data_IF_781669592176
#
_entry.id   IF_781669592176
#
_cell.length_a   1.000
_cell.length_b   1.000
_cell.length_c   1.000
_cell.angle_alpha   90.00
_cell.angle_beta   90.00
_cell.angle_gamma   90.00
#
_symmetry.space_group_name_H-M   'P 1'
#
loop_
_entity.id
_entity.type
_entity.pdbx_description
1 polymer ?
#
# COMPACT_ATOMS: atom_id res chain seq x y z
N UNK A 1 -25.50 -13.34 -11.75
CA UNK A 1 -25.24 -11.80 -12.45
C UNK A 1 -23.85 -12.38 -12.68
N UNK A 2 -23.32 -12.37 -13.79
CA UNK A 2 -22.17 -13.44 -14.06
C UNK A 2 -20.61 -11.83 -13.45
N UNK A 3 -20.10 -12.80 -13.19
CA UNK A 3 -18.89 -12.53 -12.07
C UNK A 3 -18.07 -12.03 -13.71
N UNK A 4 -18.32 -10.88 -14.44
CA UNK A 4 -16.78 -10.92 -15.18
C UNK A 4 -15.31 -10.48 -14.53
N UNK A 5 -14.84 -11.81 -15.18
CA UNK A 5 -13.88 -12.38 -14.37
C UNK A 5 -12.76 -12.00 -15.36
N UNK A 6 -11.85 -10.83 -15.06
CA UNK A 6 -11.21 -10.36 -15.95
C UNK A 6 -10.02 -11.12 -16.19
N UNK A 7 -9.69 -12.16 -15.36
CA UNK A 7 -8.88 -13.50 -15.08
C UNK A 7 -9.02 -14.38 -16.01
N UNK A 8 -10.14 -14.24 -17.00
CA UNK A 8 -10.65 -15.62 -17.99
C UNK A 8 -9.33 -15.51 -19.09
N UNK A 9 -8.18 -15.15 -18.50
CA UNK A 9 -6.76 -15.19 -18.95
C UNK A 9 -6.03 -16.31 -18.62
N UNK A 10 -6.46 -17.80 -19.79
CA UNK A 10 -5.90 -18.53 -19.70
C UNK A 10 -4.55 -18.54 -20.24
N UNK A 11 -3.57 -19.54 -20.18
CA UNK A 11 -2.13 -19.50 -21.10
C UNK A 11 -2.41 -19.39 -22.54
N UNK A 12 -3.22 -19.54 -22.67
CA UNK A 12 -3.93 -19.05 -24.37
C UNK A 12 -3.77 -17.11 -24.57
N UNK A 13 -4.03 -16.67 -23.24
CA UNK A 13 -3.91 -15.06 -23.50
C UNK A 13 -2.22 -14.60 -24.17
N UNK A 14 -0.85 -15.10 -23.09
CA UNK A 14 -0.14 -14.98 -23.46
C UNK A 14 0.67 -15.48 -24.64
N UNK A 15 -0.01 -16.86 -25.08
CA UNK A 15 0.29 -16.76 -26.54
C UNK A 15 -0.20 -16.00 -27.73
N UNK A 16 -1.28 -15.43 -27.59
CA UNK A 16 -2.01 -14.46 -28.36
C UNK A 16 -1.62 -13.06 -28.58
N UNK A 17 -1.08 -12.66 -27.69
CA UNK A 17 -0.65 -11.33 -27.07
C UNK A 17 0.73 -11.73 -26.01
N UNK A 18 2.01 -11.84 -27.82
CA UNK A 18 3.50 -11.97 -27.14
C UNK A 18 3.62 -10.36 -27.34
N UNK A 19 4.92 -10.14 -25.75
CA UNK A 19 4.99 -9.36 -25.40
C UNK A 19 5.82 -8.40 -26.27
N UNK A 20 5.87 -6.56 -25.84
CA UNK A 20 6.43 -5.96 -27.31
C UNK A 20 7.91 -6.43 -27.51
N UNK A 21 7.97 -6.37 -28.77
CA UNK A 21 9.74 -6.75 -29.35
C UNK A 21 10.62 -6.09 -28.58
N UNK A 22 10.92 -5.12 -27.92
CA UNK A 22 12.14 -4.79 -27.57
C UNK A 22 12.24 -4.92 -26.16
N UNK A 23 11.17 -5.05 -25.66
CA UNK A 23 11.19 -5.62 -24.01
C UNK A 23 11.33 -7.18 -23.89
N UNK A 24 10.76 -7.92 -24.93
CA UNK A 24 10.93 -9.61 -24.89
C UNK A 24 11.68 -9.59 -24.07
N UNK A 25 13.46 -9.60 -24.38
CA UNK A 25 14.39 -10.89 -24.08
C UNK A 25 14.52 -10.28 -22.16
N UNK A 26 14.31 -8.94 -21.87
CA UNK A 26 13.97 -8.52 -20.66
C UNK A 26 13.11 -8.60 -19.41
N UNK A 27 11.63 -8.94 -20.00
CA UNK A 27 10.83 -9.50 -19.35
C UNK A 27 10.43 -10.83 -19.14
N UNK A 28 11.22 -11.69 -20.12
CA UNK A 28 11.38 -13.23 -20.28
C UNK A 28 12.19 -13.62 -18.93
N UNK A 29 13.39 -12.52 -18.98
CA UNK A 29 13.78 -12.92 -17.82
C UNK A 29 14.29 -12.51 -16.67
N UNK A 30 12.94 -12.09 -16.64
CA UNK A 30 12.55 -10.99 -15.43
C UNK A 30 11.31 -12.63 -14.68
N UNK A 31 10.70 -13.27 -15.71
CA UNK A 31 9.96 -13.91 -15.92
C UNK A 31 10.52 -14.98 -15.25
N UNK A 32 11.81 -16.00 -15.96
CA UNK A 32 12.50 -17.03 -15.72
C UNK A 32 13.12 -16.47 -13.68
N UNK A 33 13.91 -15.10 -13.51
CA UNK A 33 14.27 -14.95 -12.36
C UNK A 33 13.41 -14.91 -11.19
N UNK A 34 11.93 -14.53 -11.37
CA UNK A 34 10.32 -14.45 -10.33
C UNK A 34 10.88 -16.38 -10.04
N UNK A 35 10.73 -16.95 -11.32
CA UNK A 35 10.38 -18.67 -11.33
C UNK A 35 11.47 -19.73 -10.34
N UNK A 36 12.81 -18.88 -10.73
CA UNK A 36 13.99 -19.20 -10.00
C UNK A 36 14.22 -18.75 -8.54
N UNK A 37 13.44 -17.55 -7.98
CA UNK A 37 13.77 -17.39 -6.87
C UNK A 37 13.16 -17.91 -6.02
N UNK A 38 11.52 -18.07 -6.28
CA UNK A 38 10.57 -19.37 -5.88
C UNK A 38 11.06 -20.68 -5.45
N UNK A 39 11.73 -20.99 -6.57
CA UNK A 39 12.39 -22.70 -6.51
C UNK A 39 13.51 -22.65 -5.95
N UNK A 40 13.89 -21.72 -5.73
CA UNK A 40 14.99 -21.62 -4.92
C UNK A 40 14.85 -21.47 -3.20
N UNK A 41 13.68 -20.85 -3.30
CA UNK A 41 12.83 -20.74 -1.71
C UNK A 41 13.37 -19.05 -0.87
N UNK A 42 13.72 -18.38 -2.18
CA UNK A 42 14.30 -17.12 -2.09
C UNK A 42 12.82 -16.10 -1.44
N UNK A 43 11.60 -16.79 -1.43
CA UNK A 43 10.23 -15.87 -1.72
C UNK A 43 9.86 -17.22 -1.55
N UNK A 44 8.86 -17.07 -0.61
CA UNK A 44 7.83 -18.61 -0.84
C UNK A 44 6.75 -18.46 -2.30
N UNK A 45 6.38 -17.01 -2.67
CA UNK A 45 5.93 -16.91 -4.21
C UNK A 45 5.35 -15.63 -4.45
N UNK A 46 4.97 -15.34 -5.14
CA UNK A 46 4.60 -13.96 -5.54
C UNK A 46 3.40 -14.00 -6.82
N UNK A 47 2.71 -12.69 -6.71
CA UNK A 47 2.09 -12.64 -8.09
C UNK A 47 2.64 -10.82 -8.71
N UNK A 48 2.60 -11.28 -9.98
CA UNK A 48 2.85 -10.03 -10.62
C UNK A 48 1.99 -9.52 -11.95
N UNK A 49 1.73 -8.29 -11.91
CA UNK A 49 1.15 -7.47 -13.01
C UNK A 49 1.51 -6.17 -13.56
N UNK A 50 1.97 -6.55 -14.65
CA UNK A 50 2.32 -5.27 -15.62
C UNK A 50 1.33 -4.60 -16.90
N UNK A 51 1.08 -3.76 -16.38
CA UNK A 51 -0.44 -2.88 -17.28
C UNK A 51 -0.01 -1.40 -17.98
N UNK A 52 -0.10 -1.49 -19.33
CA UNK A 52 0.36 -0.20 -19.62
C UNK A 52 -0.94 0.27 -20.68
N UNK A 53 -1.54 1.90 -20.19
CA UNK A 53 -2.00 2.47 -21.14
C UNK A 53 -3.94 1.43 -20.20
N UNK A 54 -3.53 1.19 -19.33
CA UNK A 54 -4.90 0.73 -18.58
C UNK A 54 -5.20 -1.12 -19.21
N UNK A 55 -4.38 -1.41 -20.09
CA UNK A 55 -4.16 -3.10 -20.26
C UNK A 55 -3.24 -3.78 -19.46
N UNK A 56 -3.51 -4.81 -19.28
CA UNK A 56 -2.95 -5.84 -18.74
C UNK A 56 -2.20 -6.53 -19.65
N UNK A 57 -0.56 -6.05 -19.87
CA UNK A 57 0.36 -6.86 -20.73
C UNK A 57 1.00 -8.04 -20.03
N UNK A 58 0.80 -7.92 -18.58
CA UNK A 58 1.84 -9.47 -18.25
C UNK A 58 1.12 -9.95 -16.68
N UNK A 59 0.54 -10.79 -16.31
CA UNK A 59 -0.16 -11.37 -15.09
C UNK A 59 0.14 -12.64 -14.70
N UNK A 60 1.01 -12.84 -13.79
CA UNK A 60 0.92 -14.57 -13.30
C UNK A 60 1.51 -14.63 -11.96
N UNK A 61 1.57 -16.01 -11.45
CA UNK A 61 1.60 -16.46 -10.23
C UNK A 61 2.71 -17.33 -10.21
N UNK A 62 3.33 -17.13 -9.18
CA UNK A 62 5.04 -17.93 -9.04
C UNK A 62 5.10 -18.79 -7.31
N UNK A 63 5.21 -20.19 -7.80
CA UNK A 63 5.36 -20.62 -6.36
C UNK A 63 4.62 -20.52 -5.28
N UNK A 64 4.63 -21.10 -3.76
CA UNK A 64 3.69 -21.07 -3.17
C UNK A 64 2.93 -19.73 -2.31
N UNK A 65 1.50 -20.27 -1.78
CA UNK A 65 1.32 -18.42 -0.76
C UNK A 65 1.03 -18.87 0.19
N UNK A 66 1.52 -20.50 0.48
CA UNK A 66 1.53 -20.87 1.93
C UNK A 66 2.55 -22.57 1.73
N UNK A 67 4.02 -22.31 2.63
CA UNK A 67 4.69 -23.22 2.54
C UNK A 67 4.94 -24.30 3.47
N UNK A 68 3.88 -23.64 4.89
CA UNK A 68 4.07 -24.52 6.10
C UNK A 68 2.15 -23.85 6.65
N UNK A 69 1.55 -25.27 7.63
CA UNK A 69 2.18 -26.35 7.62
C UNK A 69 1.98 -27.22 6.47
N UNK A 70 1.15 -26.98 5.40
CA UNK A 70 0.97 -27.78 3.94
C UNK A 70 1.30 -26.76 2.98
N UNK A 71 1.96 -27.27 1.95
CA UNK A 71 2.20 -26.07 0.90
C UNK A 71 0.46 -26.15 -0.03
N UNK A 72 0.78 -24.76 -0.32
CA UNK A 72 -0.29 -24.22 -1.15
C UNK A 72 0.21 -23.68 -2.25
N UNK A 73 -0.29 -23.79 -3.55
CA UNK A 73 0.22 -22.93 -4.87
C UNK A 73 -0.31 -21.52 -4.71
N UNK A 74 0.72 -20.74 -5.12
CA UNK A 74 -0.03 -19.51 -5.64
C UNK A 74 -1.02 -19.14 -6.68
N UNK A 75 -1.84 -18.73 -6.58
CA UNK A 75 -3.23 -18.17 -7.29
C UNK A 75 -2.98 -16.45 -7.35
N UNK A 76 -3.70 -16.38 -8.94
CA UNK A 76 -3.68 -14.95 -9.03
C UNK A 76 -4.57 -13.88 -8.18
N UNK A 77 -5.56 -14.58 -8.13
CA UNK A 77 -6.82 -14.64 -6.42
C UNK A 77 -6.42 -14.48 -5.07
N UNK A 78 -5.26 -15.08 -4.93
CA UNK A 78 -4.68 -14.79 -3.63
C UNK A 78 -4.56 -13.62 -3.22
N UNK A 79 -4.99 -13.29 -2.11
CA UNK A 79 -5.11 -12.71 -1.04
C UNK A 79 -4.21 -12.11 -0.33
N UNK A 80 -3.70 -10.70 -0.45
CA UNK A 80 -2.03 -10.33 0.67
C UNK A 80 -2.26 -9.52 1.39
N UNK A 81 -2.02 -9.25 2.80
CA UNK A 81 -1.23 -8.45 3.79
C UNK A 81 -0.54 -7.48 2.89
N UNK A 82 -1.02 -6.11 2.65
CA UNK A 82 -0.73 -5.34 2.00
C UNK A 82 0.29 -4.81 2.98
N UNK A 83 0.26 -4.66 4.09
CA UNK A 83 1.29 -3.81 5.21
C UNK A 83 1.24 -2.38 4.66
N UNK A 84 2.17 -1.43 4.49
CA UNK A 84 2.34 -0.10 4.07
C UNK A 84 2.05 0.07 2.92
N UNK A 85 1.21 -0.41 2.06
CA UNK A 85 0.30 -0.05 0.71
C UNK A 85 -1.02 0.45 1.21
N UNK A 86 -1.70 -0.01 2.47
CA UNK A 86 -2.60 0.71 3.23
C UNK A 86 -2.57 2.36 3.50
N UNK A 87 -1.16 2.51 3.40
CA UNK A 87 -1.36 4.16 3.27
C UNK A 87 -1.84 4.85 2.27
N UNK A 88 -1.01 4.10 1.23
CA UNK A 88 -1.49 4.63 -0.15
C UNK A 88 -2.93 3.94 -0.96
N UNK A 89 -3.53 3.04 -0.40
CA UNK A 89 -4.55 2.58 -1.18
C UNK A 89 -6.12 2.58 0.16
N UNK A 90 -5.89 2.77 0.79
CA UNK A 90 -6.61 3.64 1.77
C UNK A 90 -6.69 4.70 2.32
N UNK A 91 -5.45 5.23 3.27
CA UNK A 91 -5.21 6.22 3.75
C UNK A 91 -5.39 7.32 3.35
N UNK A 92 -4.45 7.77 1.67
CA UNK A 92 -4.37 9.15 1.15
C UNK A 92 -5.76 9.29 0.25
N UNK A 93 -6.38 8.17 -0.31
CA UNK A 93 -7.51 8.20 -1.03
C UNK A 93 -8.89 8.91 -0.01
N UNK A 94 -8.83 8.48 1.12
CA UNK A 94 -9.38 9.16 2.37
C UNK A 94 -9.88 10.54 2.70
N UNK A 95 -7.86 10.88 2.73
CA UNK A 95 -8.03 12.16 2.76
C UNK A 95 -8.04 12.93 1.86
N UNK A 96 -7.60 12.34 0.74
CA UNK A 96 -8.14 12.77 -0.83
C UNK A 96 -9.62 13.66 -0.84
N UNK A 97 -10.43 12.13 -0.88
CA UNK A 97 -11.59 12.74 -0.76
C UNK A 97 -12.58 13.68 0.47
N UNK A 98 -11.92 13.41 1.43
CA UNK A 98 -12.78 14.61 2.40
C UNK A 98 -11.76 16.06 1.86
N UNK A 99 -10.86 16.35 1.40
CA UNK A 99 -10.54 17.74 0.92
C UNK A 99 -11.10 17.82 -0.04
N UNK A 100 -11.35 17.02 -1.78
CA UNK A 100 -12.56 17.33 -2.70
C UNK A 100 -13.73 17.73 -2.31
N UNK A 101 -14.35 17.19 -0.46
CA UNK A 101 -15.52 17.91 -0.25
C UNK A 101 -15.45 18.81 0.88
N UNK A 102 -13.95 19.62 0.58
CA UNK A 102 -13.81 21.08 1.20
C UNK A 102 -14.36 20.67 2.70
N UNK A 103 -13.89 19.77 3.78
CA UNK A 103 -14.35 19.45 4.95
C UNK A 103 -12.23 19.49 5.66
N UNK A 104 -11.60 19.11 4.47
CA UNK A 104 -10.42 18.68 5.12
C UNK A 104 -9.42 19.90 4.39
N UNK A 105 -8.27 20.41 4.80
CA UNK A 105 -7.20 21.21 3.48
C UNK A 105 -5.80 20.19 4.20
N UNK A 106 -4.81 20.71 3.43
CA UNK A 106 -3.51 19.93 3.34
C UNK A 106 -2.43 20.56 4.33
N UNK A 107 -3.09 22.13 4.72
CA UNK A 107 -2.88 23.35 5.38
C UNK A 107 -3.24 22.63 7.22
N UNK A 108 -4.88 22.24 7.05
CA UNK A 108 -5.06 22.00 8.50
C UNK A 108 -4.51 21.08 9.28
N UNK A 109 -3.79 21.93 10.80
CA UNK A 109 -3.25 21.25 11.34
C UNK A 109 -3.62 20.32 12.61
N UNK A 110 -3.30 19.76 13.00
CA UNK A 110 -3.40 18.19 13.99
C UNK A 110 -4.19 19.27 15.25
N UNK A 111 -4.01 20.36 15.96
CA UNK A 111 -4.95 21.16 16.93
C UNK A 111 -6.35 21.52 16.68
N UNK A 112 -6.43 21.40 14.96
CA UNK A 112 -7.85 21.28 14.71
C UNK A 112 -8.47 20.16 14.90
N UNK A 113 -7.97 18.86 15.45
CA UNK A 113 -8.59 17.88 15.41
C UNK A 113 -8.59 17.24 16.88
N UNK A 114 -7.40 17.67 17.34
CA UNK A 114 -7.24 17.15 18.57
C UNK A 114 -6.68 18.89 19.29
N UNK A 115 -7.39 19.27 20.18
CA UNK A 115 -7.38 20.58 20.86
C UNK A 115 -6.79 20.60 21.74
N UNK A 116 -6.64 19.67 22.56
CA UNK A 116 -5.20 18.98 23.66
C UNK A 116 -4.04 18.99 22.98
N UNK A 117 -3.97 19.06 21.79
CA UNK A 117 -2.53 18.78 21.21
C UNK A 117 -1.97 20.28 20.83
N UNK A 118 -2.69 21.69 21.29
CA UNK A 118 -2.18 22.63 20.14
C UNK A 118 -1.21 23.88 21.06
N UNK A 119 -0.59 23.34 22.51
CA UNK A 119 0.86 23.26 23.11
C UNK A 119 1.37 22.58 23.08
N UNK A 120 1.37 21.47 22.37
CA UNK A 120 2.01 20.12 22.07
C UNK A 120 2.89 20.42 20.98
N UNK A 121 3.82 19.53 21.04
CA UNK A 121 5.06 19.62 19.83
C UNK A 121 4.02 19.27 18.39
N UNK A 122 3.07 18.76 17.94
CA UNK A 122 2.29 18.56 17.24
C UNK A 122 1.36 19.05 16.47
N UNK A 123 0.66 20.22 17.69
CA UNK A 123 0.06 20.92 17.39
C UNK A 123 -0.36 21.63 16.00
N UNK A 124 0.95 22.07 15.59
CA UNK A 124 0.97 23.14 14.35
C UNK A 124 1.36 22.11 13.43
N UNK A 125 1.96 20.65 13.06
CA UNK A 125 1.85 19.49 12.06
C UNK A 125 0.71 19.66 11.35
N UNK A 126 0.85 20.10 10.19
CA UNK A 126 -0.06 20.01 9.36
C UNK A 126 -0.62 18.65 8.83
N UNK A 127 -1.83 18.25 7.98
CA UNK A 127 -1.83 17.21 7.04
C UNK A 127 -1.08 16.94 5.96
N UNK A 128 -0.06 17.93 5.25
CA UNK A 128 0.69 17.67 4.38
C UNK A 128 2.20 16.97 5.02
N UNK A 129 2.15 17.71 6.29
CA UNK A 129 3.64 17.31 6.79
C UNK A 129 3.19 15.71 7.45
N UNK A 130 2.14 15.18 7.67
CA UNK A 130 1.54 13.94 8.31
C UNK A 130 2.02 13.18 6.61
N UNK A 131 1.60 13.29 5.85
CA UNK A 131 1.48 12.83 4.04
C UNK A 131 2.78 12.65 3.72
N UNK A 132 3.68 13.68 3.85
CA UNK A 132 5.05 13.54 3.51
C UNK A 132 5.81 13.14 4.38
N UNK A 133 5.89 12.38 5.49
CA UNK A 133 6.99 11.84 6.39
C UNK A 133 7.79 13.28 6.83
N UNK A 134 7.05 14.62 6.68
CA UNK A 134 8.15 15.59 7.40
C UNK A 134 7.59 16.35 8.62
N UNK A 135 6.88 15.32 9.48
CA UNK A 135 6.17 16.01 10.47
C UNK A 135 7.17 16.14 11.96
N UNK A 136 8.24 15.57 11.56
CA UNK A 136 9.83 15.24 12.86
C UNK A 136 8.96 14.34 13.76
N UNK A 137 7.83 13.25 13.37
CA UNK A 137 7.65 12.36 14.51
C UNK A 137 8.63 11.26 14.06
N UNK A 138 8.96 9.90 15.18
CA UNK A 138 10.10 9.34 15.22
C UNK A 138 9.36 8.17 14.13
N UNK A 139 10.73 7.36 13.34
CA UNK A 139 10.13 6.19 12.92
C UNK A 139 10.23 5.21 13.48
N UNK A 140 10.51 5.25 14.58
CA UNK A 140 10.23 4.08 15.46
C UNK A 140 8.76 4.26 16.39
N UNK A 141 7.73 3.38 15.89
CA UNK A 141 6.59 2.84 16.79
C UNK A 141 6.32 1.93 17.34
N UNK A 142 6.03 1.88 18.56
CA UNK A 142 6.01 0.80 19.72
C UNK A 142 4.90 1.86 20.64
N UNK A 143 3.40 1.79 20.03
CA UNK A 143 2.37 2.02 20.84
C UNK A 143 1.94 1.47 21.98
N UNK A 144 2.16 0.51 22.57
CA UNK A 144 2.27 -0.41 23.91
C UNK A 144 2.59 0.71 25.11
N UNK A 145 3.84 1.08 24.58
CA UNK A 145 4.47 2.19 25.77
C UNK A 145 3.50 3.21 26.23
N UNK A 146 2.28 3.20 25.56
CA UNK A 146 1.63 4.62 25.60
C UNK A 146 0.29 4.19 26.68
N UNK A 147 0.24 3.09 26.86
CA UNK A 147 -1.49 2.58 27.23
C UNK A 147 -1.49 1.19 26.53
N UNK A 148 -2.64 0.69 27.33
CA UNK A 148 -4.08 -0.23 26.48
C UNK A 148 -4.75 -0.05 25.56
N UNK A 149 -5.78 1.06 25.64
CA UNK A 149 -6.60 1.60 24.65
C UNK A 149 -5.88 2.34 24.14
N UNK A 150 -6.46 2.52 22.79
CA UNK A 150 -6.65 3.19 21.41
C UNK A 150 -6.64 4.46 21.76
N UNK A 151 -7.49 5.02 22.58
CA UNK A 151 -7.08 6.55 22.92
C UNK A 151 -5.50 7.03 23.23
N UNK A 152 -5.44 5.81 24.55
CA UNK A 152 -4.05 6.51 25.84
C UNK A 152 -2.89 6.33 23.91
N UNK A 153 -3.29 4.80 23.20
CA UNK A 153 -1.98 5.56 22.60
C UNK A 153 -1.96 6.55 21.26
N UNK A 154 -3.08 6.82 20.96
CA UNK A 154 -3.06 8.22 20.14
C UNK A 154 -3.02 9.47 21.17
N UNK A 155 -3.14 9.89 22.34
CA UNK A 155 -2.68 10.59 23.29
C UNK A 155 -1.34 10.50 23.68
N UNK A 156 -0.85 9.64 23.54
CA UNK A 156 0.95 9.20 23.44
C UNK A 156 1.17 9.67 22.67
N UNK A 157 0.78 9.54 21.06
CA UNK A 157 1.46 9.94 20.01
C UNK A 157 1.57 11.38 19.99
N UNK A 158 0.38 11.99 20.50
CA UNK A 158 0.24 13.65 19.97
C UNK A 158 0.94 14.08 20.97
N UNK A 159 1.40 13.33 22.06
CA UNK A 159 1.94 14.08 23.16
C UNK A 159 3.53 13.79 23.25
N UNK A 160 3.78 12.78 22.14
CA UNK A 160 5.42 12.57 21.84
C UNK A 160 5.85 13.42 21.24
N UNK A 161 7.72 13.56 21.72
CA UNK A 161 8.74 15.04 21.38
C UNK A 161 8.95 14.87 19.56
N UNK A 162 9.41 15.70 18.72
CA UNK A 162 9.77 15.45 17.84
C UNK A 162 10.91 15.28 17.55
N UNK A 163 11.46 14.06 16.65
CA UNK A 163 12.81 13.63 16.06
C UNK A 163 13.79 14.84 15.99
N UNK A 164 13.11 15.53 14.88
CA UNK A 164 13.31 16.16 14.40
C UNK A 164 12.60 17.62 14.25
N UNK A 165 12.95 18.97 13.55
CA UNK A 165 11.99 19.98 13.75
C UNK A 165 10.82 19.94 12.60
N UNK A 166 9.88 20.25 13.02
CA UNK A 166 8.92 20.29 11.50
C UNK A 166 8.80 20.96 10.44
N UNK A 167 9.14 20.45 9.27
CA UNK A 167 9.52 20.21 8.19
C UNK A 167 10.64 20.42 7.55
N UNK A 168 11.39 19.69 8.39
CA UNK A 168 12.92 20.08 8.68
C UNK A 168 14.01 18.87 7.87
N UNK A 169 12.98 17.83 7.62
CA UNK A 169 13.68 16.68 6.74
C UNK A 169 12.31 15.78 7.01
N UNK A 170 12.48 14.48 6.16
CA UNK A 170 11.82 13.39 5.63
C UNK A 170 12.27 12.43 6.53
N UNK A 171 11.24 12.08 7.77
CA UNK A 171 11.75 10.61 8.20
C UNK A 171 10.08 10.02 8.17
N UNK A 172 10.35 8.68 7.68
CA UNK A 172 9.52 7.85 7.67
C UNK A 172 9.20 7.40 8.62
N UNK A 173 7.58 7.55 9.38
CA UNK A 173 6.73 7.50 10.15
C UNK A 173 5.24 6.50 10.37
N UNK A 174 5.39 5.73 10.49
CA UNK A 174 3.52 5.31 10.88
C UNK A 174 2.64 6.00 11.84
N UNK A 175 3.76 7.12 12.68
CA UNK A 175 2.65 7.39 13.77
C UNK A 175 1.67 8.97 12.74
N UNK A 176 2.59 9.07 12.04
CA UNK A 176 1.66 10.23 11.23
C UNK A 176 0.52 9.43 10.33
N UNK A 177 0.43 8.61 9.94
CA UNK A 177 -0.22 7.55 9.04
C UNK A 177 -1.50 6.89 10.26
N UNK A 178 -1.33 6.51 11.18
CA UNK A 178 -1.97 6.22 12.20
C UNK A 178 -2.31 7.86 12.40
N UNK A 179 -2.29 9.04 12.86
CA UNK A 179 -3.37 9.74 12.88
C UNK A 179 -3.83 10.42 11.65
N UNK A 180 -3.20 10.36 10.63
CA UNK A 180 -4.56 10.13 9.38
C UNK A 180 -5.66 9.72 9.40
N UNK A 181 -5.58 8.19 9.88
CA UNK A 181 -6.60 7.24 10.16
C UNK A 181 -7.56 7.77 10.75
N UNK A 182 -7.01 8.57 11.93
CA UNK A 182 -8.15 8.27 13.26
C UNK A 182 -8.64 9.69 13.00
N UNK A 183 -7.93 10.79 12.06
CA UNK A 183 -8.63 12.17 11.40
C UNK A 183 -9.73 11.61 10.73
N UNK A 184 -9.22 10.96 10.09
CA UNK A 184 -11.08 10.21 8.86
C UNK A 184 -12.03 9.83 10.07
N UNK A 185 -11.64 9.04 10.70
CA UNK A 185 -12.72 8.16 11.85
C UNK A 185 -13.65 9.43 12.70
N UNK A 186 -12.54 10.57 13.15
CA UNK A 186 -13.57 11.09 13.55
C UNK A 186 -13.73 12.32 12.89
N UNK A 187 -13.65 13.11 11.79
CA UNK A 187 -14.16 13.62 10.74
C UNK A 187 -15.75 13.13 10.13
N UNK A 188 -15.48 12.14 9.57
CA UNK A 188 -16.28 11.30 9.12
C UNK A 188 -17.67 10.91 10.55
N UNK A 189 -17.19 10.32 11.46
CA UNK A 189 -18.09 9.39 12.69
C UNK A 189 -17.88 7.90 11.91
N UNK A 190 -17.36 7.66 10.54
CA UNK A 190 -17.45 6.31 10.41
C UNK A 190 -15.82 5.57 10.82
N UNK A 191 -15.65 4.55 10.55
CA UNK A 191 -14.49 3.46 10.71
C UNK A 191 -13.77 4.26 9.57
N UNK A 192 -12.33 3.77 9.41
CA UNK A 192 -11.48 3.94 7.89
C UNK A 192 -11.74 3.46 7.28
N UNK A 193 -11.92 1.86 7.60
CA UNK A 193 -12.59 0.89 6.71
C UNK A 193 -14.14 1.27 5.83
N UNK A 194 -14.79 1.27 6.94
CA UNK A 194 -16.40 1.54 6.53
C UNK A 194 -16.15 3.09 5.59
N UNK A 195 -15.19 4.25 5.76
CA UNK A 195 -15.20 4.98 4.71
C UNK A 195 -14.88 5.07 3.47
N UNK A 196 -13.48 4.05 3.52
CA UNK A 196 -12.65 3.99 2.11
C UNK A 196 -13.77 2.95 1.22
N UNK A 197 -14.45 1.70 1.97
CA UNK A 197 -15.19 1.42 1.31
C UNK A 197 -16.63 1.74 0.74
N UNK A 198 -17.07 2.65 1.21
CA UNK A 198 -18.25 3.50 0.95
C UNK A 198 -17.96 4.20 0.04
N UNK A 199 -16.92 4.55 0.05
CA UNK A 199 -16.74 6.27 -0.77
C UNK A 199 -15.29 6.07 -1.93
N UNK A 200 -14.19 5.10 -1.66
CA UNK A 200 -13.66 4.46 -2.72
C UNK A 200 -13.73 3.17 -3.41
N UNK A 201 -13.54 2.28 -2.78
CA UNK A 201 -13.18 0.86 -3.02
C UNK A 201 -14.57 0.15 -3.86
N UNK A 202 -15.69 0.24 -3.19
CA UNK A 202 -17.15 -0.01 -3.63
C UNK A 202 -17.32 0.79 -5.23
N UNK A 203 -16.97 2.16 -5.23
CA UNK A 203 -16.94 2.98 -6.80
C UNK A 203 -16.23 2.43 -7.35
N UNK A 204 -14.92 1.62 -7.35
CA UNK A 204 -14.16 1.20 -8.29
C UNK A 204 -13.97 -0.79 -8.18
N UNK A 205 -14.71 -0.77 -7.79
CA UNK A 205 -15.13 -2.17 -7.77
C UNK A 205 -13.68 -3.69 -6.92
N UNK A 206 -13.66 -2.75 -6.33
CA UNK A 206 -12.73 -3.27 -4.96
C UNK A 206 -13.14 -4.28 -4.46
N UNK A 207 -14.10 -5.21 -4.63
CA UNK A 207 -14.44 -5.68 -3.62
C UNK A 207 -14.24 -6.79 -2.91
N UNK A 208 -13.30 -7.24 -3.09
CA UNK A 208 -12.00 -8.16 -2.14
C UNK A 208 -10.84 -7.35 -1.13
N UNK A 209 -10.91 -6.22 -1.34
CA UNK A 209 -10.05 -5.46 -0.30
C UNK A 209 -10.70 -5.25 1.23
N UNK A 210 -10.27 -5.44 2.21
CA UNK A 210 -11.05 -5.63 3.66
C UNK A 210 -9.67 -5.00 4.45
N UNK A 211 -9.98 -4.30 5.38
CA UNK A 211 -9.55 -4.81 6.77
C UNK A 211 -9.84 -5.97 7.00
N UNK A 212 -8.88 -6.78 8.34
CA UNK A 212 -9.15 -8.15 8.57
C UNK A 212 -10.15 -9.38 8.31
N UNK A 213 -9.60 -9.98 6.99
CA UNK A 213 -10.59 -10.75 6.07
C UNK A 213 -10.98 -12.34 7.47
N UNK A 214 -12.53 -11.88 7.55
CA UNK A 214 -12.76 -13.13 8.58
C UNK A 214 -13.55 -14.36 7.75
N UNK A 215 -14.10 -13.52 6.50
CA UNK A 215 -14.87 -14.91 5.65
C UNK A 215 -14.29 -16.25 5.46
N UNK A 216 -14.83 -17.00 5.50
CA UNK A 216 -13.85 -18.20 5.43
C UNK A 216 -13.28 -18.87 3.74
N UNK A 217 -13.98 -18.16 2.70
CA UNK A 217 -14.03 -18.05 1.49
C UNK A 217 -12.08 -17.32 1.38
N UNK A 218 -12.57 -15.86 1.88
CA UNK A 218 -11.31 -15.41 1.66
C UNK A 218 -9.93 -16.30 2.47
N UNK A 219 -10.38 -16.70 3.72
CA UNK A 219 -9.40 -17.10 4.77
C UNK A 219 -8.65 -18.38 3.62
N UNK A 220 -9.33 -18.73 2.75
CA UNK A 220 -8.39 -20.09 2.17
C UNK A 220 -7.57 -19.33 1.42
N UNK A 221 -7.89 -18.22 0.88
CA UNK A 221 -7.00 -17.82 -0.43
C UNK A 221 -6.41 -16.95 0.24
N UNK A 222 -6.09 -16.15 1.48
CA UNK A 222 -4.98 -15.24 2.29
C UNK A 222 -3.47 -15.96 2.37
N UNK A 223 -2.70 -15.33 1.91
CA UNK A 223 -1.10 -16.16 2.08
C UNK A 223 -1.10 -15.42 3.12
N UNK A 224 -0.53 -16.22 4.44
CA UNK A 224 -0.25 -16.34 5.55
C UNK A 224 1.29 -15.87 5.64
N UNK A 225 1.42 -14.95 6.64
CA UNK A 225 2.55 -14.55 6.83
C UNK A 225 3.57 -15.04 7.35
N UNK A 226 4.15 -14.18 9.18
CA UNK A 226 4.68 -14.93 10.14
C UNK A 226 4.49 -15.90 10.74
N UNK A 227 5.38 -17.17 11.14
CA UNK A 227 4.94 -17.59 12.16
C UNK A 227 5.69 -17.11 13.83
N UNK A 228 4.42 -17.45 14.57
CA UNK A 228 4.66 -16.87 15.70
C UNK A 228 4.43 -17.92 16.94
N UNK A 229 5.33 -17.78 17.55
CA UNK A 229 5.39 -19.11 18.65
C UNK A 229 4.28 -18.96 19.33
N UNK A 230 3.78 -17.70 19.97
CA UNK A 230 2.53 -17.64 20.58
C UNK A 230 1.08 -18.00 20.46
N UNK A 231 0.75 -18.77 19.38
CA UNK A 231 -0.07 -19.06 18.70
C UNK A 231 0.15 -20.46 17.81
N UNK A 232 1.59 -20.87 17.76
CA UNK A 232 2.28 -21.97 17.31
C UNK A 232 1.70 -22.40 15.90
N UNK A 233 1.56 -21.09 15.44
CA UNK A 233 1.13 -20.92 13.64
C UNK A 233 1.59 -19.77 13.42
N UNK A 234 1.28 -19.63 11.48
CA UNK A 234 1.76 -18.10 10.87
C UNK A 234 0.44 -17.67 10.95
N UNK A 235 0.68 -16.32 11.07
CA UNK A 235 -0.75 -15.46 10.60
C UNK A 235 -1.31 -15.65 9.56
N UNK A 236 -2.78 -15.74 9.75
CA UNK A 236 -3.36 -16.16 7.99
C UNK A 236 -4.69 -15.38 8.14
N UNK A 237 -4.91 -13.98 7.81
CA UNK A 237 -6.15 -13.18 7.97
C UNK A 237 -5.96 -12.18 8.68
N UNK A 238 -4.97 -11.97 10.09
CA UNK A 238 -4.65 -11.48 10.95
C UNK A 238 -3.56 -10.50 10.42
N UNK A 239 -3.40 -8.77 10.23
CA UNK A 239 -2.90 -7.78 9.93
C UNK A 239 -0.95 -8.64 11.05
N UNK A 240 -0.08 -8.40 9.90
CA UNK A 240 1.29 -8.77 10.74
C UNK A 240 1.74 -7.43 11.32
N UNK A 241 1.22 -6.46 10.97
CA UNK A 241 2.03 -5.32 12.05
C UNK A 241 1.54 -4.94 13.39
N UNK A 242 2.22 -5.40 14.34
CA UNK A 242 2.27 -5.16 15.12
C UNK A 242 1.06 -4.12 16.16
N UNK A 243 1.84 -2.65 15.69
CA UNK A 243 1.23 -1.25 16.29
C UNK A 243 -0.62 -1.73 15.36
N UNK A 244 -0.54 -2.02 14.24
CA UNK A 244 -1.83 -2.12 13.68
C UNK A 244 -2.89 -3.21 14.27
N UNK A 245 -2.15 -4.49 14.63
CA UNK A 245 -2.68 -5.31 15.63
C UNK A 245 -3.44 -4.89 16.60
N UNK A 246 -2.82 -4.04 17.89
CA UNK A 246 -3.66 -3.88 18.81
C UNK A 246 -4.23 -2.52 18.83
N UNK A 247 -4.32 -2.06 17.71
CA UNK A 247 -5.13 -1.30 17.14
C UNK A 247 -6.95 -1.59 16.55
N UNK A 248 -6.45 -2.80 16.71
CA UNK A 248 -7.84 -3.49 16.08
C UNK A 248 -7.83 -4.30 15.09
N UNK A 249 -6.75 -4.09 14.04
CA UNK A 249 -6.30 -4.28 12.68
C UNK A 249 -6.80 -3.00 11.91
N UNK A 250 -7.38 -2.13 12.10
CA UNK A 250 -7.63 -0.45 11.21
C UNK A 250 -7.09 0.10 11.68
N UNK A 251 -5.65 0.43 11.17
CA UNK A 251 -5.07 1.62 11.41
C UNK A 251 -4.77 2.21 10.04
N UNK A 252 -4.34 3.21 10.01
CA UNK A 252 -3.98 4.30 8.66
C UNK A 252 -2.15 3.73 8.03
N UNK A 253 -1.67 3.17 8.97
CA UNK A 253 -0.56 2.70 8.33
C UNK A 253 -0.94 1.15 7.52
N UNK A 254 -1.21 -0.07 8.11
CA UNK A 254 -1.19 -0.80 7.48
C UNK A 254 -2.85 -1.56 7.82
N UNK A 255 -3.17 -2.82 7.58
CA UNK A 255 -4.00 -3.76 8.09
C UNK A 255 -5.07 -3.93 6.58
N UNK A 256 -4.47 -3.34 5.63
CA UNK A 256 -5.62 -3.72 4.25
C UNK A 256 -5.04 -5.47 3.67
N UNK A 257 -5.94 -5.78 3.27
CA UNK A 257 -5.61 -7.01 2.55
C UNK A 257 -6.63 -7.01 1.26
N UNK A 258 -5.81 -7.34 -0.07
CA UNK A 258 -6.25 -7.62 -1.42
C UNK A 258 -5.98 -7.98 -2.28
N UNK A 259 -6.06 -8.34 -2.95
CA UNK A 259 -5.81 -9.14 -4.37
C UNK A 259 -5.50 -7.83 -5.13
N UNK A 260 -4.59 -8.93 -6.09
CA UNK A 260 -3.78 -8.66 -7.67
C UNK A 260 -5.03 -7.51 -8.78
N UNK A 261 -6.07 -8.44 -8.88
CA UNK A 261 -7.20 -7.63 -9.50
C UNK A 261 -7.83 -6.56 -9.20
N UNK A 262 -8.43 -6.44 -7.32
CA UNK A 262 -8.27 -5.14 -7.08
C UNK A 262 -7.45 -4.13 -7.22
N UNK A 263 -6.28 -4.05 -6.99
CA UNK A 263 -5.40 -3.36 -7.16
C UNK A 263 -5.04 -3.14 -8.36
N UNK A 264 -5.85 -3.70 -9.28
CA UNK A 264 -5.47 -3.20 -10.91
C UNK A 264 -6.24 -1.72 -10.84
N UNK A 265 -7.94 -2.37 -10.06
CA UNK A 265 -8.60 -1.25 -10.53
C UNK A 265 -8.72 -0.18 -9.82
N UNK A 266 -7.78 0.03 -8.45
CA UNK A 266 -7.20 1.04 -7.78
C UNK A 266 -6.40 1.58 -8.59
N UNK A 267 -5.36 0.87 -9.46
CA UNK A 267 -3.94 1.21 -10.47
C UNK A 267 -5.20 2.24 -11.41
N UNK A 268 -6.13 1.75 -11.78
CA UNK A 268 -6.42 1.75 -13.26
C UNK A 268 -7.38 3.44 -12.99
N UNK A 269 -7.95 3.38 -11.57
CA UNK A 269 -8.56 4.81 -11.71
C UNK A 269 -7.49 5.98 -11.23
N UNK A 270 -6.16 5.48 -10.15
CA UNK A 270 -4.92 6.32 -10.51
C UNK A 270 -4.58 6.79 -11.46
N UNK A 271 -4.16 6.19 -12.43
CA UNK A 271 -3.72 6.62 -14.01
C UNK A 271 -4.72 7.02 -14.70
N UNK A 272 -5.90 6.98 -14.64
CA UNK A 272 -7.28 7.89 -15.25
C UNK A 272 -7.58 9.09 -14.00
N UNK A 273 -5.96 9.79 -13.46
CA UNK A 273 -6.38 10.61 -12.75
C UNK A 273 -7.76 10.88 -11.61
N UNK A 274 -8.08 10.09 -11.19
CA UNK A 274 -9.32 9.82 -10.37
C UNK A 274 -10.32 9.14 -11.13
N UNK A 275 -10.71 9.09 -12.31
CA UNK A 275 -11.80 8.68 -12.62
C UNK A 275 -12.11 7.00 -13.12
N UNK A 276 -12.75 6.43 -13.01
CA UNK A 276 -13.18 5.29 -13.13
C UNK A 276 -14.61 4.68 -13.92
N UNK A 277 -14.17 4.40 -14.78
CA UNK A 277 -15.42 4.26 -16.12
C UNK A 277 -16.23 4.95 -16.41
N UNK A 278 -15.46 6.41 -15.95
CA UNK A 278 -16.20 7.78 -16.92
C UNK A 278 -16.96 8.23 -15.66
N UNK A 279 -16.67 7.31 -14.56
CA UNK A 279 -17.32 8.14 -13.07
C UNK A 279 -15.98 8.71 -12.34
N UNK A 280 -16.28 10.23 -11.89
CA UNK A 280 -15.66 10.95 -10.91
C UNK A 280 -15.84 10.24 -9.87
N UNK A 281 -14.03 9.83 -8.68
CA UNK A 281 -13.98 8.77 -7.45
C UNK A 281 -13.20 10.18 -6.69
N UNK A 282 -12.46 10.56 -7.35
CA UNK A 282 -11.63 11.50 -6.43
C UNK A 282 -11.07 12.74 -7.95
N UNK A 283 -11.15 13.68 -7.15
CA UNK A 283 -10.10 15.04 -8.04
C UNK A 283 -9.31 14.81 -8.55
N UNK A 284 -8.96 15.08 -10.38
CA UNK A 284 -8.20 15.00 -10.76
C UNK A 284 -6.77 15.55 -10.36
N UNK A 285 -6.89 17.17 -10.11
CA UNK A 285 -5.86 17.94 -9.44
C UNK A 285 -5.22 17.32 -8.18
N UNK A 286 -6.36 16.67 -7.16
CA UNK A 286 -5.89 16.47 -6.13
C UNK A 286 -4.93 14.71 -6.24
N UNK A 287 -5.49 14.29 -7.39
CA UNK A 287 -4.44 12.78 -7.90
C UNK A 287 -2.86 13.51 -8.31
N UNK A 288 -2.98 14.43 -9.34
CA UNK A 288 -1.77 14.85 -9.42
C UNK A 288 -0.86 15.34 -8.75
N UNK A 289 -1.87 16.52 -8.01
CA UNK A 289 -0.84 17.00 -6.65
C UNK A 289 0.07 16.03 -6.02
N UNK A 290 -0.76 14.55 -5.60
CA UNK A 290 -0.07 13.70 -4.63
C UNK A 290 1.21 13.22 -5.02
N UNK A 291 1.02 13.40 -6.85
CA UNK A 291 2.17 12.49 -7.22
C UNK A 291 3.48 13.17 -7.70
N UNK A 292 3.67 14.43 -7.31
CA UNK A 292 4.65 15.39 -7.28
C UNK A 292 5.48 15.70 -5.57
N UNK A 293 6.65 15.95 -6.41
CA UNK A 293 7.88 15.82 -5.03
C UNK A 293 7.33 17.04 -4.25
N UNK A 294 7.05 17.03 -3.21
CA UNK A 294 6.62 17.87 -1.91
C UNK A 294 7.88 18.63 -1.05
N UNK A 295 8.89 17.84 -1.45
CA UNK A 295 10.11 17.94 -0.90
C UNK A 295 11.26 17.91 -0.93
N UNK A 296 11.12 18.40 -2.31
CA UNK A 296 12.23 18.84 -3.33
C UNK A 296 13.44 19.44 -2.43
N UNK A 297 13.48 19.91 -1.53
CA UNK A 297 14.75 21.10 -0.74
C UNK A 297 15.30 20.44 0.57
N UNK A 298 14.35 19.07 0.82
CA UNK A 298 14.77 18.13 2.05
C UNK A 298 15.83 16.59 1.05
N UNK A 299 16.14 16.28 2.25
CA UNK A 299 17.04 14.63 2.20
C UNK A 299 16.49 13.70 1.23
N UNK A 300 15.21 13.60 1.25
CA UNK A 300 14.57 12.49 0.19
C UNK A 300 13.39 12.89 -0.77
N UNK A 301 13.09 12.97 -1.76
CA UNK A 301 11.97 13.23 -2.10
C UNK A 301 10.76 12.62 -2.12
N UNK A 302 9.58 13.17 -1.30
CA UNK A 302 8.13 12.75 -0.93
C UNK A 302 7.03 13.10 -2.07
N UNK A 303 6.00 12.15 -2.45
CA UNK A 303 4.25 12.74 -2.97
C UNK A 303 4.11 12.95 -1.56
N UNK A 304 2.66 13.21 -1.89
CA UNK A 304 1.71 12.59 -0.76
C UNK A 304 1.17 11.70 -0.08
N UNK A 305 2.31 10.55 0.23
CA UNK A 305 2.30 9.10 0.84
C UNK A 305 2.98 8.57 -0.30
N UNK A 306 3.69 9.10 -1.23
CA UNK A 306 4.29 8.27 -2.18
C UNK A 306 5.59 8.39 -2.36
N UNK A 307 6.79 7.26 -2.36
CA UNK A 307 8.21 7.56 -2.94
C UNK A 307 8.53 7.38 -3.75
N UNK A 308 9.28 8.19 -4.20
CA UNK A 308 9.69 7.88 -5.55
C UNK A 308 11.12 7.24 -5.83
N UNK A 309 11.39 6.42 -6.87
CA UNK A 309 12.00 4.93 -6.99
C UNK A 309 13.30 5.88 -8.71
N UNK A 310 12.90 6.58 -9.28
CA UNK A 310 14.21 7.17 -10.22
C UNK A 310 14.85 8.14 -9.87
N UNK A 311 16.16 8.29 -10.46
CA UNK A 311 17.09 9.09 -9.82
C UNK A 311 16.87 10.62 -10.18
N UNK A 312 16.36 10.54 -11.40
CA UNK A 312 15.48 11.89 -12.04
C UNK A 312 14.08 11.85 -11.80
N UNK A 313 13.95 12.75 -11.19
CA UNK A 313 12.79 13.40 -10.36
C UNK A 313 11.95 14.09 -11.05
N UNK A 314 12.44 14.86 -12.34
CA UNK A 314 11.82 15.58 -13.32
C UNK A 314 11.30 15.11 -14.07
N UNK A 315 11.75 14.46 -14.78
CA UNK A 315 11.49 14.16 -16.42
C UNK A 315 10.71 12.75 -16.21
N UNK A 316 11.57 11.70 -15.23
CA UNK A 316 10.84 10.39 -15.46
C UNK A 316 10.20 9.67 -14.26
N UNK A 317 9.83 10.15 -13.43
CA UNK A 317 9.31 9.89 -11.92
C UNK A 317 8.63 8.53 -11.88
N UNK A 318 9.11 7.57 -11.17
CA UNK A 318 8.55 6.21 -10.82
C UNK A 318 8.42 6.49 -9.49
N UNK A 319 6.67 6.52 -9.31
CA UNK A 319 6.54 6.87 -8.36
C UNK A 319 5.29 5.08 -7.34
N UNK A 320 5.90 5.43 -6.48
CA UNK A 320 4.86 4.05 -5.93
C UNK A 320 4.69 4.47 -4.28
N UNK A 321 4.94 2.96 -3.78
CA UNK A 321 5.36 2.39 -2.37
C UNK A 321 5.44 1.23 -2.52
N UNK A 322 6.35 0.82 -1.29
CA UNK A 322 6.05 -0.86 -0.47
C UNK A 322 6.07 -0.91 0.84
N UNK A 323 5.07 -2.63 0.75
CA UNK A 323 4.81 -2.84 2.15
C UNK A 323 5.92 -3.46 2.74
N UNK A 324 6.05 -4.04 3.89
CA UNK A 324 7.15 -4.91 4.80
C UNK A 324 6.94 -6.42 4.39
N UNK A 325 5.70 -6.77 3.86
CA UNK A 325 5.33 -8.25 3.83
C UNK A 325 5.55 -8.63 2.62
N UNK A 326 6.70 -7.86 1.81
CA UNK A 326 7.09 -7.96 0.16
C UNK A 326 6.10 -7.07 -0.90
N UNK A 327 4.73 -6.28 -0.53
CA UNK A 327 3.89 -5.55 -1.88
C UNK A 327 4.58 -4.54 -1.99
N UNK A 328 4.19 -4.86 -3.36
CA UNK A 328 4.64 -3.16 -3.90
C UNK A 328 4.04 -2.15 -5.04
N UNK A 329 3.20 -1.50 -5.06
CA UNK A 329 3.12 -0.25 -6.51
C UNK A 329 3.85 0.18 -7.09
N UNK A 330 4.09 0.22 -8.40
CA UNK A 330 4.83 1.38 -8.72
C UNK A 330 3.78 1.94 -10.21
N UNK A 331 4.25 3.63 -10.68
CA UNK A 331 3.81 3.72 -11.92
C UNK A 331 4.65 4.89 -12.45
N UNK A 332 4.53 4.61 -13.70
CA UNK A 332 5.45 5.91 -14.58
C UNK A 332 4.31 6.47 -15.09
N UNK A 333 3.41 7.60 -14.45
CA UNK A 333 2.45 8.12 -14.80
C UNK A 333 2.90 9.18 -16.88
N UNK A 334 4.12 8.83 -17.01
CA UNK A 334 4.52 9.98 -18.19
C UNK A 334 4.14 8.35 -19.80
N UNK A 335 4.71 7.26 -19.09
CA UNK A 335 4.58 6.06 -19.80
C UNK A 335 2.89 5.46 -19.68
N UNK A 336 2.28 6.05 -18.88
CA UNK A 336 1.12 5.60 -18.54
C UNK A 336 1.72 3.86 -17.92
N UNK A 337 2.26 3.51 -17.29
CA UNK A 337 2.78 1.94 -17.15
C UNK A 337 2.32 2.23 -15.68
N UNK A 338 1.95 1.06 -15.13
CA UNK A 338 2.22 0.45 -13.83
C UNK A 338 2.27 -1.11 -13.90
N UNK A 339 2.85 -1.25 -12.34
CA UNK A 339 3.23 -3.14 -11.78
C UNK A 339 3.12 -2.83 -10.66
N UNK A 340 1.91 -3.40 -10.46
CA UNK A 340 2.02 -4.57 -9.06
C UNK A 340 2.55 -5.86 -8.88
N UNK A 341 3.64 -6.36 -7.37
CA UNK A 341 4.03 -7.08 -7.42
C UNK A 341 3.80 -7.32 -5.67
N UNK A 342 3.44 -7.98 -5.45
CA UNK A 342 2.76 -9.08 -4.29
C UNK A 342 3.56 -9.75 -3.34
N UNK A 343 4.06 -10.39 -2.67
CA UNK A 343 4.41 -11.83 -2.47
C UNK A 343 4.17 -11.67 -0.37
N UNK A 344 4.05 -12.96 0.14
CA UNK A 344 4.48 -13.04 1.60
C UNK A 344 5.66 -13.05 1.98
N UNK A 345 7.04 -12.37 1.62
CA UNK A 345 8.32 -12.69 1.67
C UNK A 345 8.22 -13.00 2.86
N UNK A 346 7.58 -12.67 4.27
CA UNK A 346 7.83 -13.11 5.36
C UNK A 346 7.36 -14.14 6.12
N UNK A 347 6.87 -14.55 5.43
CA UNK A 347 6.44 -16.31 5.53
C UNK A 347 7.37 -17.06 5.52
N UNK A 348 7.46 -18.54 5.98
CA UNK A 348 7.22 -18.28 7.56
C UNK A 348 8.01 -17.60 8.66
N UNK A 349 8.73 -16.60 8.03
CA UNK A 349 10.29 -15.68 8.78
C UNK A 349 10.21 -14.36 8.38
N UNK A 350 10.45 -13.13 8.69
CA UNK A 350 10.72 -12.10 8.66
C UNK A 350 12.19 -11.65 8.00
N UNK A 351 13.21 -12.63 7.94
CA UNK A 351 14.37 -12.60 8.13
C UNK A 351 15.07 -12.73 6.61
N UNK A 352 14.16 -13.39 5.49
CA UNK A 352 14.36 -13.36 4.21
C UNK A 352 14.75 -11.86 3.65
N UNK A 353 16.07 -11.95 3.20
CA UNK A 353 16.58 -10.53 3.09
C UNK A 353 16.13 -10.07 1.60
N UNK A 354 15.98 -11.20 0.23
CA UNK A 354 16.01 -11.26 -1.10
C UNK A 354 15.17 -10.20 -1.83
N UNK A 355 14.16 -9.95 -1.23
CA UNK A 355 13.65 -8.87 -1.29
C UNK A 355 13.62 -7.87 -2.22
N UNK A 356 14.99 -6.72 -1.68
CA UNK A 356 15.38 -5.92 -2.50
C UNK A 356 15.81 -6.03 -4.01
N UNK A 357 16.51 -7.31 -4.36
CA UNK A 357 17.24 -7.17 -5.19
C UNK A 357 16.18 -7.58 -6.55
N UNK A 358 14.89 -8.35 -6.05
CA UNK A 358 13.62 -8.80 -7.07
C UNK A 358 13.52 -7.50 -7.27
N UNK A 359 12.99 -6.78 -6.45
CA UNK A 359 12.09 -5.19 -6.29
C UNK A 359 13.17 -4.20 -7.64
N UNK A 360 14.50 -4.33 -7.31
CA UNK A 360 15.41 -3.41 -8.35
C UNK A 360 15.29 -4.13 -9.70
N UNK A 361 15.32 -5.70 -10.01
CA UNK A 361 15.15 -6.14 -11.45
C UNK A 361 14.13 -6.12 -11.99
N UNK A 362 12.77 -5.64 -11.22
CA UNK A 362 11.44 -5.46 -11.79
C UNK A 362 11.48 -4.02 -12.65
N UNK A 363 11.96 -3.19 -11.20
CA UNK A 363 12.33 -1.57 -11.58
C UNK A 363 12.92 -1.44 -13.07
N UNK A 364 13.91 -1.81 -12.69
CA UNK A 364 15.31 -2.28 -13.92
C UNK A 364 14.62 -2.58 -15.59
N UNK A 365 13.74 -3.33 -15.15
CA UNK A 365 13.18 -4.37 -16.46
C UNK A 365 11.51 -3.62 -17.25
N UNK A 366 10.93 -3.05 -16.15
CA UNK A 366 9.73 -2.35 -17.01
C UNK A 366 9.53 -1.10 -16.64
N UNK A 367 10.40 -0.23 -16.06
CA UNK A 367 10.94 1.06 -16.46
C UNK A 367 11.67 1.96 -16.52
#
# INVERSE_FOLDING_TARGET
MSKNNIWSFNEKYLSEHPLPNNSKISLKNLRDELRNSTKKALIPGCVIVLAEKGEIKWAEAFGSRQIQPTQEKMTLDTIFDLASLTKVVATLPAILHLIDQGILSLQSCLKEFYPESEDGPLGNVTIAQLLTHTSGLSARTYLKQYGESKNEMIKGILQSPLENANGSMVSYSNRGFILLGEIVEKISGESLYDYVQKHIWNKIDMHETMFTPHNQDYLLRVAPTEFREEIQACLKGTVHDENASILGGIAGHAGVFSTANDLVQFCNMIMSKGFYKGQKILNEQLIANSMINHTSHLNEPRGLGWDFFSTDVRENAIIGHLGFTGTSLWFDPLKEIYCIFLTNRIHPSREALFIRSIRSSILNTVF
#
